data_IF_370483270094
#
_entry.id   IF_370483270094
#
_cell.length_a   1.000
_cell.length_b   1.000
_cell.length_c   1.000
_cell.angle_alpha   90.00
_cell.angle_beta   90.00
_cell.angle_gamma   90.00
#
_symmetry.space_group_name_H-M   'P 1'
#
loop_
_entity.id
_entity.type
_entity.pdbx_description
1 polymer ?
#
# COMPACT_ATOMS: atom_id res chain seq x y z
N UNK A 1 17.20 -9.99 6.93
CA UNK A 1 16.47 -11.02 6.34
C UNK A 1 17.03 -10.67 4.21
N UNK A 2 16.31 -9.34 4.06
CA UNK A 2 17.02 -9.55 2.82
C UNK A 2 18.87 -8.87 2.21
N UNK A 3 19.14 -8.51 3.17
CA UNK A 3 20.79 -7.97 3.78
C UNK A 3 21.58 -9.25 3.35
N UNK A 4 20.93 -10.57 4.31
CA UNK A 4 21.58 -11.73 4.38
C UNK A 4 21.95 -12.47 3.08
N UNK A 5 20.53 -12.28 2.26
CA UNK A 5 20.26 -13.09 1.01
C UNK A 5 20.79 -12.19 0.14
N UNK A 6 21.23 -10.94 -0.18
CA UNK A 6 21.68 -9.83 -1.08
C UNK A 6 20.59 -9.76 -1.78
N UNK A 7 19.39 -9.82 -1.51
CA UNK A 7 18.40 -9.15 -1.96
C UNK A 7 18.18 -7.47 -2.49
N UNK A 8 17.99 -7.12 -3.71
CA UNK A 8 17.68 -5.38 -4.35
C UNK A 8 17.03 -4.94 -3.24
N UNK A 9 17.18 -3.81 -3.22
CA UNK A 9 15.83 -2.34 -3.00
C UNK A 9 16.17 -2.44 -1.42
N UNK A 10 17.19 -3.13 -0.61
CA UNK A 10 16.90 -3.22 0.60
C UNK A 10 17.51 -1.34 1.21
N UNK A 11 16.41 -0.93 2.29
CA UNK A 11 16.84 0.29 2.59
C UNK A 11 18.46 0.30 3.54
N UNK A 12 18.71 1.34 3.77
CA UNK A 12 20.10 1.46 4.99
C UNK A 12 18.84 1.21 5.84
N UNK A 13 19.11 0.28 6.70
CA UNK A 13 18.63 0.31 8.03
C UNK A 13 19.41 -0.18 9.17
N UNK A 14 19.15 -0.03 10.40
CA UNK A 14 19.56 -1.24 11.73
C UNK A 14 18.52 -1.12 12.41
N UNK A 15 18.61 -2.17 13.33
CA UNK A 15 17.56 -2.95 14.70
C UNK A 15 18.51 -2.41 16.16
N UNK A 16 17.72 -1.55 16.95
CA UNK A 16 18.99 -1.33 17.97
C UNK A 16 17.95 -1.42 19.56
N UNK A 17 18.91 -1.71 20.17
CA UNK A 17 18.24 -1.76 21.85
C UNK A 17 19.39 -1.36 22.64
N UNK A 18 20.20 -0.07 22.17
CA UNK A 18 21.18 0.36 22.95
C UNK A 18 21.20 2.02 22.27
N UNK A 19 20.89 2.45 23.21
CA UNK A 19 21.01 4.34 22.81
C UNK A 19 21.89 4.58 22.36
N UNK A 20 23.49 4.30 22.51
CA UNK A 20 24.50 4.78 22.04
C UNK A 20 24.88 4.32 20.75
N UNK A 21 24.18 3.20 20.37
CA UNK A 21 24.38 2.62 18.73
C UNK A 21 24.05 2.79 17.84
N UNK A 22 22.08 3.62 18.44
CA UNK A 22 21.37 3.91 17.68
C UNK A 22 21.45 5.47 17.45
N UNK A 23 22.08 6.25 18.16
CA UNK A 23 22.39 7.56 18.41
C UNK A 23 23.25 8.29 17.40
N UNK A 24 24.13 6.92 17.10
CA UNK A 24 25.48 6.76 16.08
C UNK A 24 25.17 6.97 15.05
N UNK A 25 23.80 5.84 14.65
CA UNK A 25 23.43 5.50 13.21
C UNK A 25 23.00 6.57 13.13
N UNK A 26 21.69 7.14 13.57
CA UNK A 26 20.96 8.27 13.32
C UNK A 26 21.95 9.31 12.62
N UNK A 27 23.03 9.72 13.62
CA UNK A 27 24.22 10.69 13.03
C UNK A 27 24.81 9.91 11.70
N UNK A 28 25.54 9.06 11.47
CA UNK A 28 26.20 8.53 10.49
C UNK A 28 24.94 8.59 9.00
N UNK A 29 23.55 8.37 9.23
CA UNK A 29 22.22 8.50 8.28
C UNK A 29 22.32 10.02 7.62
N UNK A 30 21.73 10.26 9.10
CA UNK A 30 21.56 11.97 9.09
C UNK A 30 19.68 12.02 8.80
N UNK A 31 19.08 11.62 7.35
CA UNK A 31 17.94 11.77 7.52
C UNK A 31 17.29 10.57 7.31
N UNK A 32 16.25 10.05 8.70
CA UNK A 32 16.20 8.64 8.80
C UNK A 32 14.44 8.59 9.04
N UNK A 33 13.90 7.83 8.94
CA UNK A 33 12.23 7.44 9.63
C UNK A 33 13.00 6.94 10.97
N UNK A 34 11.96 6.57 12.15
CA UNK A 34 11.91 5.80 12.94
C UNK A 34 10.83 4.96 13.29
N UNK A 35 11.23 3.63 13.35
CA UNK A 35 9.87 2.99 13.37
C UNK A 35 10.18 2.10 14.68
N UNK A 36 8.83 1.88 15.19
CA UNK A 36 8.89 0.79 16.76
C UNK A 36 9.10 -0.78 16.28
N UNK A 37 9.72 -1.30 16.87
CA UNK A 37 9.98 -3.54 16.58
C UNK A 37 9.01 -3.60 16.47
N UNK A 38 8.26 -4.64 15.31
CA UNK A 38 7.14 -5.38 15.53
C UNK A 38 5.73 -5.00 15.17
N UNK A 39 4.65 -5.38 14.95
CA UNK A 39 3.95 -5.49 13.53
C UNK A 39 2.65 -3.59 14.45
N UNK A 40 3.24 -3.02 14.26
CA UNK A 40 2.05 -1.65 14.98
C UNK A 40 0.92 -1.38 13.65
N UNK A 41 1.24 -1.62 12.79
CA UNK A 41 0.19 -1.77 11.36
C UNK A 41 0.36 -0.03 10.92
N UNK A 42 1.90 0.14 11.11
CA UNK A 42 2.08 1.39 10.26
C UNK A 42 2.24 2.43 11.55
N UNK A 43 1.43 2.43 12.64
CA UNK A 43 1.33 3.09 13.78
C UNK A 43 2.67 3.26 14.63
N UNK A 44 2.92 4.60 14.76
CA UNK A 44 4.45 4.94 15.12
C UNK A 44 5.35 5.25 14.29
N UNK A 45 5.07 5.04 13.34
CA UNK A 45 6.06 5.30 11.92
C UNK A 45 6.42 6.67 11.78
N UNK A 46 7.67 7.70 12.59
CA UNK A 46 7.87 8.99 12.15
C UNK A 46 8.92 9.00 11.59
N UNK A 47 8.97 10.68 10.04
CA UNK A 47 9.97 10.97 9.37
C UNK A 47 10.25 11.94 9.79
N UNK A 48 11.71 11.99 9.64
CA UNK A 48 12.58 13.11 10.04
C UNK A 48 11.97 14.58 8.90
N UNK A 49 11.89 15.20 8.60
CA UNK A 49 11.64 16.59 7.82
C UNK A 49 9.73 16.68 7.94
N UNK A 50 8.64 15.69 8.29
CA UNK A 50 7.86 15.78 8.43
C UNK A 50 6.92 14.99 10.17
N UNK A 51 7.29 14.25 10.60
CA UNK A 51 6.53 14.68 11.92
C UNK A 51 7.51 14.40 13.10
N UNK A 52 8.67 14.46 12.88
CA UNK A 52 10.18 15.15 13.32
C UNK A 52 10.73 16.14 12.58
N UNK A 53 10.99 17.35 12.98
CA UNK A 53 11.58 18.33 12.71
C UNK A 53 12.57 18.29 12.30
N UNK A 54 13.75 17.09 13.10
CA UNK A 54 15.68 17.52 13.15
C UNK A 54 16.07 15.90 13.38
N UNK A 55 17.09 15.91 13.85
CA UNK A 55 17.84 14.54 14.38
C UNK A 55 17.94 14.74 15.47
N UNK A 56 17.74 15.87 16.50
CA UNK A 56 17.70 15.80 17.57
C UNK A 56 16.02 14.87 17.71
N UNK A 57 14.80 15.68 17.33
CA UNK A 57 14.09 15.05 17.45
C UNK A 57 13.67 13.66 17.09
N UNK A 58 14.50 13.01 16.22
CA UNK A 58 14.62 12.06 15.83
C UNK A 58 15.41 10.87 17.14
N UNK A 59 16.02 11.46 17.37
CA UNK A 59 16.38 10.72 18.46
C UNK A 59 15.68 10.73 19.82
N UNK A 60 15.13 11.74 20.24
CA UNK A 60 14.25 12.05 21.37
C UNK A 60 12.96 10.69 21.47
N UNK A 61 12.39 10.81 20.40
CA UNK A 61 11.59 9.92 19.96
C UNK A 61 11.94 8.49 19.44
N UNK A 62 12.92 7.96 19.32
CA UNK A 62 13.89 6.67 19.16
C UNK A 62 14.06 6.26 20.28
N UNK A 63 14.68 6.91 21.50
CA UNK A 63 14.76 6.69 22.95
C UNK A 63 13.78 6.16 23.43
N UNK A 64 12.27 6.94 22.86
CA UNK A 64 11.10 6.85 23.62
C UNK A 64 10.48 5.65 23.07
N UNK A 65 11.21 4.93 22.17
CA UNK A 65 10.81 3.71 21.92
C UNK A 65 11.29 2.49 22.02
N UNK A 66 12.73 2.65 22.48
CA UNK A 66 13.63 1.81 23.15
C UNK A 66 13.23 1.33 24.49
N UNK A 67 12.79 2.33 25.31
CA UNK A 67 12.15 1.76 26.50
C UNK A 67 10.70 0.62 26.42
N UNK A 68 10.36 0.18 25.33
CA UNK A 68 9.76 -0.53 25.02
C UNK A 68 9.93 -1.59 25.16
N UNK A 69 11.21 -2.34 23.46
CA UNK A 69 11.94 -3.47 23.15
C UNK A 69 12.85 -3.03 22.50
N UNK A 70 12.84 -2.99 21.08
CA UNK A 70 14.08 -2.61 19.88
C UNK A 70 13.59 -1.14 19.07
N UNK A 71 14.33 -0.64 18.48
CA UNK A 71 14.21 0.41 17.93
C UNK A 71 14.44 0.08 16.37
N UNK A 72 13.39 0.39 15.31
CA UNK A 72 14.53 0.27 13.59
C UNK A 72 14.84 2.11 13.37
N UNK A 73 15.89 1.81 12.65
CA UNK A 73 16.51 2.93 11.99
C UNK A 73 16.17 2.74 10.40
N UNK A 74 15.33 3.73 9.73
CA UNK A 74 16.03 3.53 8.28
C UNK A 74 16.33 4.74 7.44
N UNK A 75 16.67 4.31 6.64
CA UNK A 75 17.52 6.07 5.58
C UNK A 75 15.45 6.39 5.56
N UNK A 76 15.59 7.61 5.44
CA UNK A 76 14.87 8.13 4.81
C UNK A 76 14.40 8.31 3.04
N UNK A 77 13.35 7.31 2.59
CA UNK A 77 13.43 7.09 0.92
C UNK A 77 12.52 8.14 0.28
N UNK A 78 13.03 8.68 -0.53
CA UNK A 78 12.65 9.92 -1.08
C UNK A 78 12.30 9.67 -2.71
N UNK A 79 10.63 10.01 -2.87
CA UNK A 79 10.21 9.18 -4.26
C UNK A 79 8.78 8.93 -4.14
N UNK A 80 8.28 8.41 -4.80
CA UNK A 80 6.45 8.00 -4.72
C UNK A 80 6.57 6.71 -4.32
N UNK A 81 5.56 5.90 -3.80
CA UNK A 81 5.43 4.87 -3.41
C UNK A 81 4.50 4.31 -4.17
N UNK A 82 4.60 2.68 -4.14
CA UNK A 82 3.86 2.13 -5.38
C UNK A 82 3.85 0.44 -4.64
N UNK A 83 2.96 -0.13 -5.11
CA UNK A 83 2.45 -1.36 -4.52
C UNK A 83 2.35 -2.14 -5.65
N UNK A 84 3.65 -3.24 -5.87
CA UNK A 84 2.80 -4.33 -6.34
C UNK A 84 2.50 -6.18 -5.86
N UNK A 85 1.92 -6.22 -6.42
CA UNK A 85 1.16 -7.69 -6.35
C UNK A 85 1.59 -9.00 -6.41
N UNK A 86 1.56 -10.32 -6.17
CA UNK A 86 1.78 -11.56 -6.73
C UNK A 86 0.76 -12.66 -6.54
N UNK A 87 0.55 -13.26 -6.93
CA UNK A 87 0.20 -14.83 -6.57
C UNK A 87 1.65 -16.26 -6.76
N UNK A 88 1.50 -16.44 -5.59
CA UNK A 88 3.20 -17.12 -5.66
C UNK A 88 2.38 -18.79 -5.41
N UNK A 89 3.37 -19.59 -5.80
CA UNK A 89 2.76 -20.67 -5.82
C UNK A 89 4.08 -22.18 -4.95
N UNK A 90 5.06 -21.14 -4.81
CA UNK A 90 6.62 -21.58 -4.19
C UNK A 90 7.64 -21.48 -5.15
N UNK A 91 7.32 -21.30 -6.60
CA UNK A 91 8.26 -21.45 -7.40
C UNK A 91 8.05 -20.26 -8.25
N UNK A 92 7.12 -19.75 -9.02
CA UNK A 92 6.35 -19.30 -9.51
C UNK A 92 5.55 -17.79 -9.30
N UNK A 93 5.64 -16.68 -9.25
CA UNK A 93 5.15 -15.50 -9.23
C UNK A 93 4.14 -14.70 -10.81
N UNK A 94 3.06 -14.89 -10.36
CA UNK A 94 2.11 -14.14 -11.14
C UNK A 94 1.92 -13.00 -10.72
N UNK A 95 2.46 -11.73 -11.40
CA UNK A 95 2.16 -10.14 -10.89
C UNK A 95 0.60 -9.48 -11.35
N UNK A 96 0.28 -8.33 -10.64
CA UNK A 96 -0.90 -7.81 -11.08
C UNK A 96 -0.16 -6.08 -11.12
N UNK A 97 -1.27 -5.67 -11.81
CA UNK A 97 -1.18 -4.56 -12.21
C UNK A 97 -0.34 -3.37 -10.98
N UNK A 98 0.35 -2.76 -11.01
CA UNK A 98 0.87 -1.83 -10.22
C UNK A 98 -0.18 -0.61 -9.80
N UNK A 99 -0.31 -0.47 -8.28
CA UNK A 99 -1.41 0.48 -7.58
C UNK A 99 -0.02 1.09 -6.96
N UNK A 100 -1.18 2.64 -6.96
CA UNK A 100 -0.20 3.47 -5.89
C UNK A 100 -1.74 3.80 -4.70
N UNK A 101 -1.65 3.34 -3.35
CA UNK A 101 -2.45 4.07 -2.06
C UNK A 101 -2.10 4.98 -1.89
N UNK A 102 -2.95 5.52 -1.29
CA UNK A 102 -3.29 6.78 -0.29
C UNK A 102 -3.76 6.82 1.11
N UNK A 103 -2.25 6.48 1.72
CA UNK A 103 -2.26 6.45 3.37
C UNK A 103 -3.46 7.46 4.36
N UNK A 104 -3.08 9.00 3.91
CA UNK A 104 -3.08 9.96 4.50
C UNK A 104 -4.54 10.15 4.72
N UNK A 105 -5.06 10.43 6.28
CA UNK A 105 -6.46 10.49 5.96
C UNK A 105 -7.12 11.36 5.28
N UNK A 106 -6.09 12.62 5.03
CA UNK A 106 -7.16 13.87 4.27
C UNK A 106 -6.18 14.55 3.30
N UNK A 107 -7.05 14.69 2.35
CA UNK A 107 -6.76 15.65 0.58
C UNK A 107 -5.25 15.93 1.23
N UNK A 108 -4.91 16.19 -0.15
CA UNK A 108 -3.23 16.74 -0.32
C UNK A 108 -2.12 16.11 0.84
N UNK A 109 -2.08 14.54 0.68
CA UNK A 109 -1.37 13.47 2.08
C UNK A 109 -1.39 14.37 3.13
N UNK A 110 -2.42 15.14 3.91
CA UNK A 110 -2.37 15.38 5.06
C UNK A 110 -2.76 14.75 5.78
N UNK A 111 -2.94 14.94 7.70
CA UNK A 111 -3.23 14.32 8.82
C UNK A 111 -2.74 13.07 8.71
N UNK A 112 -3.27 12.30 9.87
CA UNK A 112 -2.56 11.03 10.46
C UNK A 112 -2.45 9.75 9.49
N UNK A 113 -1.46 8.88 9.31
CA UNK A 113 -1.04 7.57 8.28
C UNK A 113 -2.39 6.88 9.09
N UNK A 114 -3.43 5.76 7.84
CA UNK A 114 -4.33 4.88 7.99
C UNK A 114 -4.00 4.06 7.47
N UNK A 115 -4.69 3.12 7.40
CA UNK A 115 -4.79 1.61 6.40
C UNK A 115 -5.17 1.97 5.06
N UNK A 116 -5.25 3.41 4.69
CA UNK A 116 -5.12 3.52 3.39
C UNK A 116 -6.96 4.28 2.79
N UNK A 117 -7.04 5.03 2.63
CA UNK A 117 -8.18 6.05 1.98
C UNK A 117 -8.96 5.74 1.33
N UNK A 118 -7.55 4.91 0.06
CA UNK A 118 -8.52 4.89 -1.29
C UNK A 118 -6.85 4.31 -1.97
N UNK A 119 -6.89 3.97 -3.22
CA UNK A 119 -5.97 3.91 -3.90
C UNK A 119 -6.25 3.24 -5.73
N UNK A 120 -5.35 3.59 -6.45
CA UNK A 120 -5.82 3.70 -8.26
C UNK A 120 -5.22 2.53 -8.39
N UNK A 121 -5.43 2.25 -9.95
CA UNK A 121 -4.39 1.61 -11.33
C UNK A 121 -4.67 2.52 -12.44
N UNK A 122 -3.24 2.04 -13.28
CA UNK A 122 -3.48 2.99 -14.39
C UNK A 122 -4.36 1.74 -15.03
N UNK A 123 -4.32 2.63 -16.48
CA UNK A 123 -4.79 1.35 -17.72
C UNK A 123 -3.28 0.19 -18.15
N UNK A 124 -3.18 -0.76 -17.91
CA UNK A 124 -2.08 -1.87 -18.48
C UNK A 124 -1.53 -1.91 -16.75
N UNK A 125 0.01 -2.20 -16.56
CA UNK A 125 0.68 -2.68 -15.71
C UNK A 125 1.33 -1.81 -14.79
N UNK A 126 1.75 -0.27 -15.53
CA UNK A 126 2.38 0.46 -15.05
C UNK A 126 1.94 1.75 -15.08
N UNK A 127 1.25 2.74 -13.50
CA UNK A 127 1.67 3.58 -13.21
C UNK A 127 2.17 4.74 -14.04
N UNK A 128 1.49 5.91 -14.18
CA UNK A 128 1.68 6.85 -15.06
C UNK A 128 3.09 7.42 -14.49
N UNK A 129 3.93 7.42 -13.53
CA UNK A 129 5.16 7.81 -12.87
C UNK A 129 6.17 6.95 -12.91
N UNK A 130 5.99 5.12 -13.72
CA UNK A 130 6.85 4.33 -13.81
C UNK A 130 6.97 3.99 -14.75
N UNK A 131 8.20 3.26 -14.96
CA UNK A 131 8.76 2.81 -16.38
C UNK A 131 8.98 1.48 -16.41
N UNK A 132 9.03 0.72 -17.24
CA UNK A 132 9.17 -0.78 -17.48
C UNK A 132 10.42 -1.55 -16.60
N UNK A 133 11.43 -0.87 -16.39
CA UNK A 133 12.26 -1.32 -15.70
C UNK A 133 12.75 -1.06 -14.27
N UNK A 134 11.29 0.10 -14.05
CA UNK A 134 11.81 0.38 -11.67
C UNK A 134 10.37 -1.53 -11.95
N UNK A 135 9.47 -1.50 -12.51
CA UNK A 135 8.94 -2.92 -12.51
C UNK A 135 9.12 -4.43 -12.39
N UNK A 136 10.01 -4.32 -13.67
CA UNK A 136 10.73 -5.49 -14.01
C UNK A 136 12.06 -5.67 -12.56
N UNK A 137 12.57 -4.21 -12.15
CA UNK A 137 13.37 -4.53 -10.81
C UNK A 137 12.71 -5.16 -9.32
N UNK A 138 11.32 -4.34 -9.39
CA UNK A 138 10.62 -5.01 -7.86
C UNK A 138 10.34 -6.46 -8.38
N UNK A 139 9.80 -6.61 -9.13
CA UNK A 139 9.46 -8.46 -9.70
C UNK A 139 10.38 -8.87 -9.44
N UNK A 140 11.86 -8.75 -9.34
CA UNK A 140 12.66 -8.91 -9.51
C UNK A 140 13.34 -9.54 -7.85
N UNK A 141 13.16 -8.08 -6.99
CA UNK A 141 13.27 -8.06 -5.83
C UNK A 141 12.01 -9.09 -5.08
N UNK A 142 10.61 -9.53 -5.59
CA UNK A 142 10.03 -10.00 -4.99
C UNK A 142 10.63 -11.76 -5.42
N UNK A 143 10.86 -12.05 -6.73
CA UNK A 143 11.19 -13.47 -6.74
C UNK A 143 12.32 -13.54 -6.09
N UNK A 144 13.39 -12.53 -5.47
CA UNK A 144 14.63 -13.18 -4.90
C UNK A 144 14.35 -13.15 -3.73
N UNK A 145 12.84 -12.92 -3.07
CA UNK A 145 12.74 -12.69 -1.37
C UNK A 145 11.45 -14.14 -1.28
N UNK A 146 11.10 -14.57 -2.70
CA UNK A 146 10.56 -15.80 -2.39
C UNK A 146 11.33 -17.06 -2.09
N UNK A 147 12.47 -16.91 -3.15
CA UNK A 147 13.57 -17.91 -3.38
C UNK A 147 14.36 -18.03 -2.19
N UNK A 148 14.53 -16.69 -1.35
CA UNK A 148 15.34 -16.94 0.04
C UNK A 148 14.86 -17.47 0.76
N UNK A 149 13.27 -16.96 0.73
CA UNK A 149 12.30 -17.33 2.18
C UNK A 149 12.96 -19.25 2.02
N UNK A 150 12.56 -19.89 0.89
CA UNK A 150 12.57 -20.92 0.84
C UNK A 150 14.15 -22.02 1.14
N UNK A 151 15.08 -20.96 0.72
CA UNK A 151 16.69 -21.31 0.74
C UNK A 151 17.02 -20.88 2.16
N UNK A 152 16.39 -20.48 3.05
CA UNK A 152 16.59 -20.15 4.75
C UNK A 152 16.00 -21.52 5.67
N UNK A 153 14.73 -21.64 5.14
CA UNK A 153 13.49 -22.27 5.96
C UNK A 153 13.03 -23.99 5.29
N UNK A 154 13.61 -23.62 4.22
CA UNK A 154 12.76 -25.30 3.43
C UNK A 154 11.01 -24.71 2.94
N UNK A 155 10.51 -23.85 3.10
CA UNK A 155 9.60 -23.61 3.19
C UNK A 155 8.57 -23.30 1.78
N UNK A 156 7.99 -23.43 1.23
CA UNK A 156 7.52 -22.93 -0.32
C UNK A 156 6.23 -22.15 0.13
N UNK A 157 6.55 -20.52 0.18
CA UNK A 157 5.60 -19.39 0.03
C UNK A 157 4.56 -19.55 -0.73
N UNK A 158 3.09 -19.76 -0.48
CA UNK A 158 2.24 -20.09 -1.23
C UNK A 158 0.86 -19.32 -0.70
N UNK A 159 0.62 -18.24 -1.73
CA UNK A 159 -0.19 -17.17 -1.63
C UNK A 159 -0.26 -16.07 -2.04
N UNK A 160 -0.68 -15.11 -1.47
CA UNK A 160 -0.10 -13.71 -1.98
C UNK A 160 0.93 -12.73 -1.73
N UNK A 161 1.95 -12.76 -2.40
CA UNK A 161 2.55 -11.89 -1.96
C UNK A 161 2.44 -10.20 -2.20
N UNK A 162 2.29 -9.39 -0.97
CA UNK A 162 2.58 -8.13 -1.60
C UNK A 162 3.61 -7.29 -1.19
N UNK A 163 4.08 -6.46 -2.30
CA UNK A 163 5.25 -5.73 -1.51
C UNK A 163 4.74 -4.51 -2.29
N UNK A 164 5.60 -3.50 -0.84
CA UNK A 164 4.96 -2.29 -0.73
C UNK A 164 6.55 -1.13 -1.28
N UNK A 165 6.82 -0.58 -2.39
CA UNK A 165 7.85 -0.02 -2.74
C UNK A 165 7.94 1.27 -2.58
N UNK A 166 9.22 2.01 -2.09
CA UNK A 166 9.46 3.84 -2.81
C UNK A 166 10.12 3.46 -3.75
N UNK A 167 9.72 3.90 -4.98
CA UNK A 167 10.28 4.32 -6.24
C UNK A 167 11.29 5.54 -5.69
N UNK A 168 12.62 5.59 -5.79
CA UNK A 168 13.85 6.45 -5.46
C UNK A 168 14.60 6.56 -6.66
N UNK A 169 15.16 7.61 -6.85
CA UNK A 169 16.64 8.01 -8.51
C UNK A 169 17.00 6.69 -8.41
N UNK A 170 17.48 5.71 -7.47
CA UNK A 170 18.00 5.05 -7.78
C UNK A 170 17.36 3.44 -8.02
N UNK A 171 16.09 3.45 -8.31
CA UNK A 171 15.49 2.44 -8.37
C UNK A 171 14.28 2.23 -7.27
N UNK A 172 13.65 0.98 -7.69
CA UNK A 172 12.61 0.74 -6.25
C UNK A 172 13.34 -0.15 -5.13
N UNK A 173 12.87 0.35 -3.72
CA UNK A 173 13.32 0.45 -2.46
C UNK A 173 12.43 -0.36 -1.79
N UNK A 174 12.35 -1.78 -1.06
CA UNK A 174 11.17 -2.02 -0.44
C UNK A 174 10.99 -1.52 0.78
N UNK A 175 9.40 -0.97 1.24
CA UNK A 175 9.46 -0.46 2.27
C UNK A 175 8.57 -2.10 3.36
N UNK A 176 7.95 -2.45 2.54
CA UNK A 176 7.77 -3.57 3.47
C UNK A 176 7.18 -4.64 2.36
N UNK A 177 7.16 -6.11 2.76
CA UNK A 177 5.96 -6.74 2.22
C UNK A 177 4.77 -7.21 3.25
N UNK A 178 4.31 -7.72 2.90
CA UNK A 178 2.91 -8.13 3.48
C UNK A 178 2.53 -9.95 2.98
N UNK A 179 2.25 -10.66 3.72
CA UNK A 179 1.86 -12.29 3.41
C UNK A 179 0.52 -12.29 2.62
N UNK A 180 -0.44 -11.60 2.62
CA UNK A 180 -1.56 -11.26 1.97
C UNK A 180 -2.00 -9.77 0.85
N UNK A 181 -2.80 -10.00 0.52
CA UNK A 181 -3.65 -8.70 -0.52
C UNK A 181 -3.42 -7.48 0.29
N UNK A 182 -3.22 -6.49 -0.31
CA UNK A 182 -3.37 -4.73 0.20
C UNK A 182 -4.87 -4.61 0.56
N UNK A 183 -5.04 -3.62 1.05
CA UNK A 183 -6.08 -2.76 1.74
C UNK A 183 -6.19 -1.29 1.53
N UNK A 184 -6.52 -0.72 0.47
CA UNK A 184 -7.66 -1.08 -0.40
C UNK A 184 -7.32 -1.34 -1.55
N UNK A 185 -6.01 -2.44 -1.85
CA UNK A 185 -5.07 -2.53 -3.09
C UNK A 185 -5.49 -4.09 -4.10
N UNK A 186 -6.13 -4.58 -3.19
CA UNK A 186 -7.20 -5.85 -3.19
C UNK A 186 -8.30 -5.48 -4.15
N UNK A 187 -8.99 -4.47 -3.99
CA UNK A 187 -10.10 -4.14 -4.96
C UNK A 187 -9.79 -3.09 -6.46
N UNK A 188 -8.56 -2.62 -6.21
CA UNK A 188 -8.11 -2.56 -7.43
C UNK A 188 -7.72 -3.67 -8.59
N UNK A 189 -7.19 -4.41 -8.25
CA UNK A 189 -6.42 -5.74 -8.77
C UNK A 189 -7.27 -6.67 -9.28
N UNK A 190 -8.17 -7.15 -7.99
CA UNK A 190 -9.31 -8.42 -7.75
C UNK A 190 -10.44 -7.99 -9.11
N UNK A 191 -11.34 -7.21 -9.63
CA UNK A 191 -12.04 -6.49 -10.14
C UNK A 191 -11.57 -6.88 -12.12
N UNK A 192 -10.37 -6.39 -11.78
CA UNK A 192 -9.21 -6.35 -13.31
C UNK A 192 -8.81 -8.04 -13.71
N UNK A 193 -8.91 -8.57 -12.92
CA UNK A 193 -8.36 -10.31 -12.97
C UNK A 193 -9.95 -10.95 -13.93
N UNK A 194 -9.01 -11.61 -15.33
CA UNK A 194 -9.70 -12.14 -16.32
C UNK A 194 -9.97 -13.51 -16.06
N UNK A 195 -8.81 -13.87 -15.55
CA UNK A 195 -8.06 -15.60 -15.29
C UNK A 195 -9.41 -15.98 -13.77
N UNK A 196 -9.99 -17.07 -14.07
CA UNK A 196 -10.89 -17.32 -13.19
C UNK A 196 -9.80 -17.49 -11.82
N UNK A 197 -10.31 -16.87 -10.75
CA UNK A 197 -10.51 -16.54 -9.28
C UNK A 197 -9.71 -17.98 -8.57
N UNK A 198 -10.26 -19.27 -9.09
CA UNK A 198 -10.38 -20.38 -8.58
C UNK A 198 -9.71 -21.14 -8.99
N UNK A 199 -8.92 -20.92 -10.30
CA UNK A 199 -7.90 -21.53 -10.97
C UNK A 199 -6.72 -21.21 -10.73
N UNK A 200 -6.50 -19.84 -10.19
CA UNK A 200 -5.30 -19.39 -9.89
C UNK A 200 -5.16 -19.75 -8.66
N UNK A 201 -6.08 -20.02 -7.71
CA UNK A 201 -6.14 -20.54 -6.32
C UNK A 201 -5.71 -22.23 -6.59
N UNK A 202 -6.13 -22.43 -6.91
CA UNK A 202 -6.01 -24.17 -7.24
C UNK A 202 -4.65 -23.88 -7.91
N UNK A 203 -3.95 -23.31 -8.53
CA UNK A 203 -2.66 -23.69 -9.22
C UNK A 203 -1.45 -23.54 -8.56
N UNK A 204 -1.69 -22.31 -7.37
CA UNK A 204 -1.19 -22.19 -6.19
C UNK A 204 -1.20 -23.23 -5.47
N UNK A 205 -2.30 -24.10 -5.16
CA UNK A 205 -2.63 -24.98 -4.24
C UNK A 205 -1.43 -26.15 -4.66
N UNK A 206 -1.64 -26.55 -5.82
CA UNK A 206 -1.13 -27.40 -6.90
C UNK A 206 0.57 -27.09 -6.72
N UNK A 207 0.98 -25.96 -7.12
CA UNK A 207 2.35 -25.40 -7.62
C UNK A 207 2.26 -26.04 -8.91
N UNK A 208 1.26 -25.12 -9.83
CA UNK A 208 1.54 -25.26 -11.08
C UNK A 208 1.26 -23.81 -11.97
N UNK A 209 1.37 -22.75 -11.08
CA UNK A 209 0.98 -21.07 -11.73
C UNK A 209 1.72 -21.10 -13.08
N UNK A 210 3.08 -21.33 -12.78
CA UNK A 210 3.68 -21.14 -14.44
C UNK A 210 3.06 -21.60 -15.72
N UNK A 211 2.01 -22.93 -15.47
CA UNK A 211 1.02 -22.82 -16.52
C UNK A 211 -0.38 -22.60 -16.79
N UNK A 212 -0.47 -21.50 -16.18
CA UNK A 212 -1.76 -20.83 -15.76
C UNK A 212 -1.71 -19.34 -16.81
N UNK A 213 -1.67 -18.98 -17.35
CA UNK A 213 -2.39 -17.85 -17.83
C UNK A 213 -2.73 -16.40 -17.39
N UNK A 214 -2.37 -15.91 -16.44
CA UNK A 214 -2.50 -14.93 -15.44
C UNK A 214 -2.69 -13.92 -16.15
N UNK A 215 -4.27 -13.49 -16.43
CA UNK A 215 -4.70 -11.88 -17.21
C UNK A 215 -5.48 -10.92 -16.29
N UNK A 216 -5.12 -10.20 -16.22
CA UNK A 216 -5.51 -8.85 -15.67
C UNK A 216 -6.42 -7.86 -17.14
N UNK A 217 -7.63 -7.35 -17.00
CA UNK A 217 -7.94 -6.50 -18.11
C UNK A 217 -7.08 -5.09 -17.98
N UNK A 218 -6.98 -4.79 -19.49
CA UNK A 218 -6.11 -3.16 -19.67
C UNK A 218 -7.20 -2.35 -19.53
N UNK A 219 -7.63 -2.22 -17.86
CA UNK A 219 -8.81 -0.47 -17.13
C UNK A 219 -7.59 -0.74 -16.24
N UNK A 220 -8.43 1.11 -16.20
CA UNK A 220 -7.57 1.98 -14.74
C UNK A 220 -8.93 1.29 -13.64
N UNK A 221 -8.29 1.84 -12.65
CA UNK A 221 -9.00 1.57 -11.10
C UNK A 221 -9.46 2.81 -10.19
N UNK A 222 -10.36 3.22 -9.65
CA UNK A 222 -9.84 4.06 -8.90
C UNK A 222 -10.87 3.37 -7.70
N UNK A 223 -10.20 2.97 -6.53
CA UNK A 223 -10.58 2.99 -5.45
C UNK A 223 -10.98 4.12 -4.56
N UNK A 224 -11.94 4.45 -3.53
CA UNK A 224 -12.74 5.30 -2.41
C UNK A 224 -12.83 4.78 -1.35
N UNK A 225 -12.53 5.51 -0.32
CA UNK A 225 -13.27 4.44 1.15
C UNK A 225 -14.08 5.88 1.62
N UNK A 226 -15.25 5.77 1.53
CA UNK A 226 -15.88 6.24 3.40
C UNK A 226 -15.90 5.36 4.14
N UNK A 227 -15.32 6.06 5.25
CA UNK A 227 -14.69 6.47 6.23
C UNK A 227 -15.47 6.40 7.26
N UNK A 228 -16.07 6.24 9.06
CA UNK A 228 -16.52 6.54 9.54
C UNK A 228 -16.36 8.02 10.16
N UNK A 229 -16.79 9.24 10.44
CA UNK A 229 -16.88 10.62 10.82
C UNK A 229 -15.40 10.22 11.99
N UNK A 230 -14.23 10.98 12.06
CA UNK A 230 -13.48 10.97 13.16
C UNK A 230 -12.34 9.67 12.85
N UNK A 231 -12.81 8.92 11.94
CA UNK A 231 -11.11 7.61 11.46
C UNK A 231 -10.11 8.59 11.27
N UNK A 232 -9.05 8.20 11.43
CA UNK A 232 -8.67 6.85 12.24
C UNK A 232 -8.40 7.06 14.00
N UNK A 233 -8.93 8.34 14.72
CA UNK A 233 -7.93 8.29 15.87
C UNK A 233 -9.22 8.39 16.84
N UNK A 234 -10.38 8.54 16.17
CA UNK A 234 -12.03 9.00 17.20
C UNK A 234 -13.43 8.27 16.41
N UNK A 235 -13.18 7.49 15.85
CA UNK A 235 -13.94 7.10 14.43
C UNK A 235 -15.48 7.10 15.37
N UNK A 236 -16.38 7.70 14.77
CA UNK A 236 -17.90 7.19 15.21
C UNK A 236 -18.94 5.97 14.85
N UNK A 237 -18.96 5.10 16.07
CA UNK A 237 -19.54 3.82 15.40
C UNK A 237 -20.90 3.78 15.67
N UNK A 238 -21.31 2.84 14.79
CA UNK A 238 -23.28 2.62 14.94
C UNK A 238 -24.09 4.26 14.21
N UNK A 239 -23.31 4.54 13.46
CA UNK A 239 -24.25 5.26 12.17
C UNK A 239 -24.05 4.59 11.23
N UNK A 240 -26.09 4.44 10.73
CA UNK A 240 -26.41 4.31 9.64
C UNK A 240 -25.62 4.34 8.54
N UNK A 241 -25.16 3.58 7.27
CA UNK A 241 -24.65 3.85 6.08
C UNK A 241 -25.95 3.52 5.29
N UNK A 242 -25.87 4.51 4.35
CA UNK A 242 -27.10 4.26 3.09
C UNK A 242 -26.76 4.33 1.69
N UNK A 243 -26.08 3.45 1.09
CA UNK A 243 -25.92 3.40 -0.14
C UNK A 243 -26.72 3.42 -1.36
N UNK A 244 -26.99 4.07 -1.92
CA UNK A 244 -28.09 5.06 -3.01
C UNK A 244 -28.03 4.47 -4.26
N UNK A 245 -27.98 4.96 -5.57
CA UNK A 245 -27.47 4.67 -6.46
C UNK A 245 -26.00 4.78 -6.55
N UNK A 246 -25.48 3.52 -7.18
CA UNK A 246 -23.52 3.72 -7.38
C UNK A 246 -23.68 3.27 -8.99
N UNK A 247 -24.33 3.52 -9.75
CA UNK A 247 -24.20 3.44 -11.26
C UNK A 247 -23.67 2.10 -11.69
N UNK A 248 -22.41 2.49 -12.25
CA UNK A 248 -21.24 1.20 -12.90
C UNK A 248 -20.01 1.11 -12.02
N UNK A 249 -20.39 1.76 -10.68
CA UNK A 249 -19.03 1.24 -9.58
C UNK A 249 -19.63 -0.04 -8.91
N UNK A 250 -18.10 -0.58 -8.24
CA UNK A 250 -18.14 -1.80 -7.42
C UNK A 250 -18.29 -1.21 -6.11
N UNK A 251 -19.50 -1.56 -5.20
CA UNK A 251 -19.39 -1.33 -3.93
C UNK A 251 -19.10 -2.33 -3.25
N UNK A 252 -18.58 -2.13 -2.26
CA UNK A 252 -17.37 -3.22 -1.15
C UNK A 252 -17.94 -2.65 0.31
N UNK A 253 -18.93 -3.58 0.95
CA UNK A 253 -18.73 -3.18 2.37
C UNK A 253 -17.71 -3.85 3.47
N UNK A 254 -16.84 -3.14 4.00
CA UNK A 254 -16.02 -3.60 4.45
C UNK A 254 -16.09 -3.56 5.98
N UNK A 255 -15.54 -2.86 6.93
CA UNK A 255 -16.14 -2.99 8.43
C UNK A 255 -17.54 -2.11 9.24
N UNK A 256 -18.90 -3.13 8.30
CA UNK A 256 -20.11 -2.57 8.65
C UNK A 256 -20.79 -4.01 9.39
N UNK A 257 -21.80 -3.78 10.11
CA UNK A 257 -22.16 -4.83 10.64
C UNK A 257 -24.20 -4.25 9.80
N UNK A 258 -24.78 -5.57 9.92
CA UNK A 258 -26.24 -5.36 9.29
C UNK A 258 -27.33 -5.46 11.11
N UNK A 259 -28.43 -4.71 10.99
CA UNK A 259 -28.95 -4.98 12.02
C UNK A 259 -30.49 -4.49 11.11
N UNK A 260 -31.53 -5.34 11.51
CA UNK A 260 -32.99 -5.17 10.84
C UNK A 260 -32.94 -4.40 9.69
N UNK A 261 -31.74 -5.07 8.67
CA UNK A 261 -31.78 -4.76 7.52
C UNK A 261 -31.53 -3.34 6.72
N UNK A 262 -30.49 -2.74 7.75
CA UNK A 262 -29.66 -1.62 7.45
C UNK A 262 -28.73 -1.84 7.98
N UNK A 263 -27.76 -1.05 7.19
CA UNK A 263 -25.54 -1.02 7.54
C UNK A 263 -25.58 -0.17 8.28
N UNK A 264 -25.01 -0.66 9.51
CA UNK A 264 -24.39 0.20 10.58
C UNK A 264 -22.71 0.19 10.65
N UNK A 265 -21.77 1.64 10.97
CA UNK A 265 -20.21 1.54 10.50
C UNK A 265 -19.83 0.90 11.78
N UNK A 266 -18.69 0.60 11.59
CA UNK A 266 -18.02 0.33 12.75
C UNK A 266 -17.12 1.02 13.06
N UNK A 267 -15.95 0.84 14.17
CA UNK A 267 -14.42 1.75 13.83
C UNK A 267 -13.38 1.72 13.13
N UNK A 268 -13.65 0.91 12.01
CA UNK A 268 -12.83 1.11 10.78
C UNK A 268 -13.56 1.46 9.26
N UNK A 269 -12.54 1.09 8.05
CA UNK A 269 -12.91 1.98 6.71
C UNK A 269 -14.54 1.17 6.33
N UNK A 270 -15.44 1.67 6.52
CA UNK A 270 -16.89 1.38 6.08
C UNK A 270 -17.33 0.67 5.42
N UNK A 271 -17.16 1.72 4.33
CA UNK A 271 -17.16 1.06 2.55
C UNK A 271 -16.60 1.78 1.46
N UNK A 272 -16.31 0.86 0.53
CA UNK A 272 -15.08 1.34 -0.78
C UNK A 272 -16.15 1.54 -1.87
N UNK A 273 -16.02 2.31 -2.57
CA UNK A 273 -16.55 2.43 -4.30
C UNK A 273 -15.43 2.23 -5.21
N UNK A 274 -15.71 1.35 -6.16
CA UNK A 274 -14.34 1.45 -6.85
C UNK A 274 -15.02 1.70 -8.68
N UNK A 275 -14.69 2.44 -9.09
CA UNK A 275 -14.50 2.91 -10.62
C UNK A 275 -13.84 2.00 -11.44
N UNK A 276 -13.92 1.64 -12.85
CA UNK A 276 -13.10 1.02 -13.89
C UNK A 276 -13.42 1.56 -14.97
N UNK A 277 -12.53 2.02 -16.05
CA UNK A 277 -12.40 2.11 -16.88
C UNK A 277 -11.51 2.12 -18.06
N UNK A 278 -11.51 3.20 -19.19
CA UNK A 278 -9.96 3.26 -20.09
C UNK A 278 -9.19 3.74 -19.30
N UNK A 279 -9.32 4.75 -18.23
CA UNK A 279 -8.28 5.84 -18.32
C UNK A 279 -9.11 5.87 -16.57
N UNK A 280 -7.32 6.53 -15.85
CA UNK A 280 -7.95 7.11 -14.51
C UNK A 280 -8.81 7.94 -14.09
N UNK A 281 -8.98 9.11 -15.24
CA UNK A 281 -10.28 10.13 -14.92
C UNK A 281 -11.61 9.67 -14.96
N UNK A 282 -11.85 8.85 -16.24
CA UNK A 282 -12.99 8.11 -16.12
C UNK A 282 -13.12 7.03 -15.30
N UNK A 283 -12.26 6.54 -14.62
CA UNK A 283 -12.44 5.45 -13.38
C UNK A 283 -12.73 6.11 -12.34
N UNK A 284 -12.17 7.60 -11.87
CA UNK A 284 -12.49 8.44 -10.77
C UNK A 284 -13.65 8.89 -10.89
N UNK A 285 -14.31 9.41 -11.87
CA UNK A 285 -15.49 9.72 -12.38
C UNK A 285 -16.63 9.16 -11.39
N UNK A 286 -16.37 7.94 -11.96
CA UNK A 286 -17.31 6.79 -11.88
C UNK A 286 -17.47 6.33 -10.21
N UNK A 287 -16.40 6.34 -9.66
CA UNK A 287 -15.97 6.02 -8.25
C UNK A 287 -16.49 7.07 -7.39
N UNK A 288 -16.20 8.60 -8.04
CA UNK A 288 -16.93 9.64 -7.36
C UNK A 288 -18.20 9.76 -7.48
N UNK A 289 -18.89 9.25 -8.21
CA UNK A 289 -19.98 9.50 -8.45
C UNK A 289 -21.08 8.94 -7.93
N UNK A 290 -20.05 7.34 -7.39
CA UNK A 290 -20.81 6.35 -6.68
C UNK A 290 -20.40 6.47 -4.84
N UNK A 291 -19.66 7.66 -4.45
CA UNK A 291 -19.56 7.58 -3.37
C UNK A 291 -20.31 9.24 -2.70
N UNK A 292 -20.86 9.78 -3.74
CA UNK A 292 -21.66 10.85 -3.53
C UNK A 292 -22.89 10.54 -3.46
N UNK A 293 -23.04 9.04 -3.49
CA UNK A 293 -25.13 8.65 -3.40
C UNK A 293 -24.48 7.67 -2.35
N UNK A 294 -23.55 7.34 -1.36
CA UNK A 294 -23.40 6.93 0.04
C UNK A 294 -23.62 8.33 0.93
N UNK A 295 -24.58 7.90 1.81
CA UNK A 295 -24.93 8.55 2.96
C UNK A 295 -24.72 7.77 4.09
N UNK A 296 -24.62 8.84 5.25
CA UNK A 296 -24.20 8.33 6.60
C UNK A 296 -23.30 9.63 7.52
N UNK A 297 -22.60 9.25 8.67
CA UNK A 297 -21.80 10.03 9.41
C UNK A 297 -20.59 9.56 8.84
N UNK A 298 -20.33 9.94 7.67
CA UNK A 298 -18.74 9.05 7.12
C UNK A 298 -17.88 10.74 6.28
N UNK A 299 -16.73 10.14 6.06
CA UNK A 299 -15.97 11.15 5.43
C UNK A 299 -14.77 10.07 4.53
N UNK A 300 -14.56 11.09 3.26
CA UNK A 300 -13.69 10.12 2.13
C UNK A 300 -13.27 11.59 1.60
N UNK A 301 -11.85 10.96 0.92
CA UNK A 301 -11.16 11.62 0.27
C UNK A 301 -11.37 11.82 -1.26
N UNK A 302 -11.42 13.04 -1.81
CA UNK A 302 -12.46 13.31 -2.94
C UNK A 302 -11.38 13.38 -4.20
N UNK A 303 -9.61 13.67 -3.88
CA UNK A 303 -8.57 13.94 -4.26
C UNK A 303 -8.13 12.53 -5.00
N UNK A 304 -8.57 10.97 -4.48
CA UNK A 304 -7.90 9.88 -4.91
C UNK A 304 -8.23 9.96 -6.52
N UNK A 305 -7.21 8.96 -7.45
CA UNK A 305 -7.10 8.97 -8.68
C UNK A 305 -7.69 10.72 -9.46
N UNK A 306 -7.54 11.81 -8.66
CA UNK A 306 -7.67 12.68 -9.66
C UNK A 306 -6.45 13.30 -10.56
N UNK A 307 -6.82 13.78 -11.58
CA UNK A 307 -5.63 14.23 -12.55
C UNK A 307 -4.30 15.09 -11.81
N UNK A 308 -4.68 16.11 -11.05
CA UNK A 308 -4.27 16.70 -10.45
C UNK A 308 -2.96 15.90 -9.54
N UNK A 309 -3.72 14.92 -8.58
CA UNK A 309 -2.88 13.91 -7.89
C UNK A 309 -2.06 12.72 -8.58
N UNK A 310 -2.23 13.01 -9.76
CA UNK A 310 -1.39 12.09 -10.74
C UNK A 310 -0.61 12.39 -11.54
N UNK A 311 -0.76 13.96 -11.41
CA UNK A 311 0.43 14.49 -12.45
C UNK A 311 1.42 15.13 -11.15
N UNK A 312 0.84 15.53 -10.09
CA UNK A 312 1.83 15.67 -8.80
C UNK A 312 2.79 14.77 -8.90
N UNK A 313 2.69 12.98 -9.10
CA UNK A 313 3.24 12.25 -8.64
C UNK A 313 4.16 12.31 -9.89
N UNK A 314 4.30 12.47 -11.26
CA UNK A 314 4.52 12.13 -12.55
C UNK A 314 5.76 13.47 -12.08
N UNK A 315 5.29 14.84 -11.95
CA UNK A 315 6.16 15.79 -11.79
C UNK A 315 6.99 15.79 -10.74
N UNK A 316 6.82 14.80 -9.48
CA UNK A 316 7.94 14.60 -8.42
C UNK A 316 9.07 13.63 -8.64
N UNK A 317 8.37 12.66 -9.75
CA UNK A 317 9.37 11.55 -10.15
C UNK A 317 10.71 12.18 -11.16
N UNK A 318 9.60 12.97 -12.06
CA UNK A 318 10.60 13.75 -13.17
C UNK A 318 11.52 14.34 -12.42
N UNK A 319 11.81 15.65 -11.06
CA UNK A 319 12.21 16.74 -10.21
C UNK A 319 13.15 15.62 -9.55
N UNK A 320 12.78 14.54 -9.11
CA UNK A 320 13.94 13.07 -8.34
C UNK A 320 14.82 13.09 -8.89
N UNK A 321 14.30 12.64 -10.65
CA UNK A 321 15.47 11.92 -11.50
C UNK A 321 15.97 13.07 -12.11
N UNK A 322 15.90 14.10 -12.65
CA UNK A 322 16.45 15.32 -12.80
C UNK A 322 15.98 15.55 -14.71
N UNK A 323 14.97 15.10 -14.59
CA UNK A 323 14.25 15.86 -16.17
C UNK A 323 13.67 17.13 -16.14
#
# INVERSE_FOLDING_TARGET
>A
FMKKHNIGGCPIFGVFTEKSEMDAFIDKVGNVAVKPAGLTGGKGVKVMGDQLPDIGAAKVYAASLLEGDSVVIEENLVGEEFTLQAFVDGKSLAFSPTVQDHKRAFEGDLGPNTGGMGSYTNTGALLPFLVSDDVEQAKQIMKDTVRALYDETGVLYKGTLYGQFMLTKDGPKVIEFNARFGDPEAMNVLPLLETDYVDVISAIADGTLANLDVKFSEKATVCKYAVPAGYPDNPTKDSEVIAGDIGDALLFYSSVYEKDGKVYTTGSRAVAVVGMADSIADAEAIAQNALDNIEGDLHSRRDIGTAAVVQKRIDHMKEIRGF
#
